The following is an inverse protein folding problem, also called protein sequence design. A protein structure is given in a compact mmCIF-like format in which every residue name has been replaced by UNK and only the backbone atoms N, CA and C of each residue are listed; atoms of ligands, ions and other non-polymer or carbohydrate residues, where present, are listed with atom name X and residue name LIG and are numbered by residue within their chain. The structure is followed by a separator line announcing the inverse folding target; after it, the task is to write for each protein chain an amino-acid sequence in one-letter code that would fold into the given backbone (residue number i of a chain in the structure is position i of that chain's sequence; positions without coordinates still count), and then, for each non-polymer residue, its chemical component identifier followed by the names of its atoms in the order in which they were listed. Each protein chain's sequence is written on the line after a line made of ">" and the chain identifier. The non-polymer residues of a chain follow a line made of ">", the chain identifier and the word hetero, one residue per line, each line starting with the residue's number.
data_IF_603427420630
#
_entry.id   IF_603427420630
#
_cell.length_a   1.000
_cell.length_b   1.000
_cell.length_c   1.000
_cell.angle_alpha   90.00
_cell.angle_beta   90.00
_cell.angle_gamma   90.00
#
_symmetry.space_group_name_H-M   'P 1'
#
loop_
_entity.id
_entity.type
_entity.pdbx_description
1 polymer ?
#
# COMPACT_ATOMS: atom_id res chain seq x y z
N UNK A 1 -8.92 -41.08 30.08
CA UNK A 1 -9.36 -40.52 29.27
C UNK A 1 -8.07 -39.56 28.45
N UNK A 2 -8.46 -39.84 26.82
CA UNK A 2 -7.37 -39.24 26.21
C UNK A 2 -7.69 -37.88 25.47
N UNK A 3 -6.46 -37.55 25.14
CA UNK A 3 -6.60 -35.90 25.53
C UNK A 3 -6.89 -35.73 23.59
N UNK A 4 -8.07 -34.39 23.23
CA UNK A 4 -8.10 -34.31 22.13
C UNK A 4 -6.96 -33.73 21.10
N UNK A 5 -7.07 -34.71 19.83
CA UNK A 5 -5.65 -34.62 19.11
C UNK A 5 -5.88 -33.09 19.08
N UNK A 6 -4.86 -32.08 18.75
CA UNK A 6 -5.22 -30.77 18.14
C UNK A 6 -5.54 -30.80 16.66
N UNK A 7 -6.43 -30.15 16.12
CA UNK A 7 -7.02 -29.93 14.84
C UNK A 7 -5.98 -29.24 14.26
N UNK A 8 -5.01 -29.53 13.53
CA UNK A 8 -3.79 -29.06 12.34
C UNK A 8 -5.20 -27.87 11.60
N UNK A 9 -4.43 -27.18 11.07
CA UNK A 9 -5.21 -26.11 10.24
C UNK A 9 -5.27 -27.07 9.08
N UNK A 10 -7.28 -27.50 8.67
CA UNK A 10 -7.59 -27.84 7.41
C UNK A 10 -6.87 -27.49 6.08
N UNK A 11 -5.80 -27.36 5.70
CA UNK A 11 -5.18 -27.46 4.38
C UNK A 11 -5.89 -28.06 3.59
N UNK A 12 -6.47 -27.36 2.90
CA UNK A 12 -6.97 -27.70 1.38
C UNK A 12 -5.85 -28.20 0.36
N UNK A 13 -6.01 -29.45 -0.25
CA UNK A 13 -4.92 -29.16 -1.38
C UNK A 13 -5.13 -27.82 -2.19
N UNK A 14 -3.98 -26.94 -2.67
CA UNK A 14 -4.32 -26.08 -3.37
C UNK A 14 -3.86 -24.70 -2.43
N UNK A 15 -3.98 -24.49 -1.41
CA UNK A 15 -3.74 -23.09 -0.16
C UNK A 15 -2.24 -23.14 -0.25
N UNK A 16 -1.89 -22.16 0.06
CA UNK A 16 -0.63 -21.75 -0.10
C UNK A 16 0.23 -21.88 1.57
N UNK A 17 1.04 -23.10 1.27
CA UNK A 17 1.51 -22.90 2.75
C UNK A 17 2.34 -21.87 3.59
N UNK A 18 2.23 -21.83 4.85
CA UNK A 18 2.52 -20.30 5.92
C UNK A 18 3.35 -20.18 5.23
N UNK A 19 4.85 -20.42 4.52
CA UNK A 19 6.04 -19.80 4.05
C UNK A 19 5.57 -18.78 2.91
N UNK A 20 4.76 -20.30 1.80
CA UNK A 20 4.07 -19.28 0.63
C UNK A 20 3.49 -18.21 0.82
N UNK A 21 2.60 -17.95 2.12
CA UNK A 21 1.47 -16.71 2.84
C UNK A 21 2.27 -15.68 3.06
N UNK A 22 3.54 -15.85 4.01
CA UNK A 22 4.06 -14.67 4.15
C UNK A 22 5.38 -14.40 2.84
N UNK A 23 5.30 -14.84 2.39
CA UNK A 23 6.22 -14.78 0.70
C UNK A 23 5.14 -13.39 -0.10
N UNK A 24 3.71 -13.91 0.19
CA UNK A 24 2.99 -13.15 -0.54
C UNK A 24 2.56 -11.77 -0.02
N UNK A 25 2.82 -11.51 1.41
CA UNK A 25 2.46 -10.52 2.38
C UNK A 25 3.54 -9.55 2.04
N UNK A 26 4.75 -10.36 2.25
CA UNK A 26 6.03 -8.99 2.49
C UNK A 26 6.22 -9.26 0.49
N UNK A 27 5.81 -9.70 -0.23
CA UNK A 27 5.79 -8.89 -1.81
C UNK A 27 4.96 -7.82 -2.20
N UNK A 28 2.79 -7.99 -1.82
CA UNK A 28 2.61 -7.53 -1.79
C UNK A 28 2.46 -5.78 -1.45
N UNK A 29 2.80 -6.07 0.02
CA UNK A 29 3.45 -5.00 0.81
C UNK A 29 4.49 -4.16 -0.35
N UNK A 30 5.74 -4.86 0.07
CA UNK A 30 6.72 -3.95 -0.79
C UNK A 30 6.22 -3.64 -2.34
N UNK A 31 5.20 -4.35 -3.10
CA UNK A 31 4.82 -4.00 -4.24
C UNK A 31 4.17 -2.27 -4.35
N UNK A 32 3.57 -2.29 -3.17
CA UNK A 32 2.62 -1.26 -2.31
C UNK A 32 3.36 -0.15 -2.35
N UNK A 33 4.12 -0.39 -1.70
CA UNK A 33 5.13 0.80 -1.41
C UNK A 33 5.75 1.57 -2.21
N UNK A 34 6.25 0.61 -3.36
CA UNK A 34 7.25 0.76 -4.40
C UNK A 34 6.08 1.71 -5.53
N UNK A 35 4.66 1.28 -5.13
CA UNK A 35 3.34 1.95 -6.46
C UNK A 35 3.53 3.63 -5.17
N UNK A 36 2.87 4.07 -3.88
CA UNK A 36 2.87 4.76 -3.40
C UNK A 36 4.16 5.77 -3.52
N UNK A 37 5.57 5.26 -3.61
CA UNK A 37 6.51 6.06 -4.41
C UNK A 37 6.60 6.24 -5.16
N UNK A 38 5.71 5.57 -6.55
CA UNK A 38 5.82 6.16 -7.49
C UNK A 38 4.56 7.41 -8.03
N UNK A 39 3.57 7.19 -7.06
CA UNK A 39 2.64 8.28 -7.05
C UNK A 39 3.09 9.24 -6.37
N UNK A 40 3.49 9.56 -5.65
CA UNK A 40 4.18 10.51 -5.12
C UNK A 40 5.39 11.21 -6.21
N UNK A 41 6.29 10.53 -6.66
CA UNK A 41 6.99 10.92 -7.37
C UNK A 41 6.09 11.47 -8.99
N UNK A 42 5.12 10.90 -9.54
CA UNK A 42 4.34 11.90 -10.33
C UNK A 42 3.75 12.91 -9.97
N UNK A 43 3.16 13.16 -8.44
CA UNK A 43 2.31 14.60 -8.24
C UNK A 43 3.61 14.98 -8.17
N UNK A 44 4.79 14.95 -7.17
CA UNK A 44 5.91 16.23 -7.17
C UNK A 44 6.75 16.78 -8.16
N UNK A 45 6.85 15.69 -9.21
CA UNK A 45 7.23 16.35 -10.37
C UNK A 45 6.12 17.07 -11.48
N UNK A 46 4.78 17.73 -11.07
CA UNK A 46 3.93 18.52 -11.54
C UNK A 46 3.42 19.50 -10.32
N UNK A 47 3.19 19.16 -8.92
CA UNK A 47 3.11 20.37 -8.13
C UNK A 47 4.28 21.16 -7.42
N UNK A 48 4.90 22.21 -7.65
CA UNK A 48 6.19 22.76 -7.46
C UNK A 48 5.82 23.72 -5.85
N UNK A 49 4.79 24.04 -5.56
CA UNK A 49 4.78 25.41 -4.40
C UNK A 49 2.96 25.12 -4.13
N UNK A 50 3.04 25.26 -2.75
CA UNK A 50 1.55 25.74 -1.85
C UNK A 50 1.77 24.63 -0.73
N UNK A 51 0.79 24.60 0.19
CA UNK A 51 0.60 24.04 1.07
C UNK A 51 0.68 22.67 0.48
N UNK A 52 -0.29 22.35 -0.42
CA UNK A 52 -0.68 21.06 -0.69
C UNK A 52 1.07 20.07 -1.47
N UNK A 53 1.66 20.49 -2.22
CA UNK A 53 2.84 20.45 -2.64
C UNK A 53 4.64 19.94 -1.26
N UNK A 54 3.66 20.71 -0.10
CA UNK A 54 4.82 20.59 0.59
C UNK A 54 4.62 19.46 1.51
N UNK A 55 2.89 19.32 1.86
CA UNK A 55 2.15 17.84 2.60
C UNK A 55 2.87 16.97 1.84
N UNK A 56 3.11 17.04 0.43
CA UNK A 56 3.48 15.94 -0.75
C UNK A 56 4.68 15.50 -0.18
N UNK A 57 5.15 16.24 -0.34
CA UNK A 57 7.16 16.35 -0.40
C UNK A 57 7.49 15.35 1.09
N UNK A 58 6.40 15.71 2.45
CA UNK A 58 6.93 15.04 3.66
C UNK A 58 6.19 13.65 4.02
N UNK A 59 5.03 13.17 3.15
CA UNK A 59 4.50 12.60 3.26
C UNK A 59 5.68 11.41 2.29
N UNK A 60 6.05 11.67 0.55
CA UNK A 60 6.96 10.88 0.06
C UNK A 60 8.23 10.59 0.66
N UNK A 61 8.65 11.17 1.42
CA UNK A 61 10.18 11.19 2.20
C UNK A 61 9.88 9.51 3.45
N UNK A 62 8.42 9.92 3.82
CA UNK A 62 7.72 8.85 4.93
C UNK A 62 7.64 6.77 3.91
N UNK A 63 6.97 7.52 3.27
CA UNK A 63 7.25 6.59 2.17
C UNK A 63 8.35 5.84 1.41
N UNK A 64 9.17 6.58 1.27
CA UNK A 64 10.51 6.28 0.61
C UNK A 64 11.34 5.47 1.54
N UNK A 65 11.10 6.05 3.21
CA UNK A 65 11.19 5.15 4.35
C UNK A 65 10.59 3.18 4.58
N UNK A 66 9.30 3.39 4.37
CA UNK A 66 8.29 2.48 4.11
C UNK A 66 8.86 1.44 3.32
N UNK A 67 8.97 2.16 1.98
CA UNK A 67 9.89 1.15 0.52
C UNK A 67 11.18 0.55 1.17
N UNK A 68 11.85 1.39 1.56
CA UNK A 68 13.31 1.11 1.78
C UNK A 68 13.47 -0.17 3.53
N UNK A 69 12.34 -0.12 4.08
CA UNK A 69 12.04 -1.21 5.17
C UNK A 69 11.47 -2.46 4.23
N UNK A 70 10.32 -2.49 3.44
CA UNK A 70 10.25 -3.82 2.90
C UNK A 70 11.09 -4.13 1.84
N UNK A 71 11.94 -3.61 1.21
CA UNK A 71 13.54 -3.67 0.42
C UNK A 71 14.36 -4.45 0.81
N UNK A 72 14.08 -4.25 2.69
CA UNK A 72 15.32 -4.84 3.17
C UNK A 72 14.26 -6.01 3.83
N UNK A 73 13.33 -6.19 4.31
CA UNK A 73 12.92 -7.19 4.79
C UNK A 73 12.76 -8.25 3.53
N UNK A 74 12.07 -7.93 2.79
CA UNK A 74 12.12 -8.70 1.13
C UNK A 74 13.40 -10.11 0.72
N UNK A 75 14.61 -9.00 1.08
CA UNK A 75 15.75 -9.13 1.17
C UNK A 75 16.46 -10.35 2.24
N UNK A 76 16.30 -9.92 3.42
CA UNK A 76 16.44 -10.55 4.40
C UNK A 76 15.70 -12.07 4.39
N UNK A 77 14.56 -12.09 4.28
CA UNK A 77 13.46 -13.25 3.90
C UNK A 77 13.51 -14.14 2.50
N UNK A 78 14.68 -13.37 1.82
CA UNK A 78 14.63 -14.24 0.19
C UNK A 78 13.53 -14.49 -0.49
N UNK A 79 12.32 -12.57 -0.37
CA UNK A 79 10.87 -13.76 -1.26
C UNK A 79 11.74 -12.55 -2.43
N UNK A 80 11.04 -13.28 -3.38
CA UNK A 80 10.90 -12.41 -5.08
C UNK A 80 10.10 -11.33 -4.99
N UNK A 81 10.47 -9.89 -5.45
CA UNK A 81 9.68 -9.10 -5.61
C UNK A 81 8.49 -9.10 -6.76
N UNK A 82 7.62 -8.55 -7.21
CA UNK A 82 6.57 -9.15 -7.83
C UNK A 82 7.25 -8.80 -9.41
N UNK A 83 6.49 -9.87 -10.30
CA UNK A 83 7.39 -9.21 -11.62
C UNK A 83 6.05 -8.18 -12.42
N UNK A 84 5.86 -7.50 -11.65
CA UNK A 84 4.05 -6.60 -12.19
C UNK A 84 4.92 -5.29 -11.74
N UNK A 85 5.87 -5.34 -11.13
CA UNK A 85 6.96 -4.05 -10.62
C UNK A 85 7.25 -2.96 -12.01
N UNK A 86 7.37 -3.34 -13.21
CA UNK A 86 7.48 -2.23 -14.73
C UNK A 86 6.42 -1.54 -15.05
N UNK A 87 5.40 -2.55 -14.61
CA UNK A 87 3.88 -2.14 -14.64
C UNK A 87 3.34 -0.93 -13.81
N UNK A 88 3.93 -1.50 -12.43
CA UNK A 88 3.48 0.05 -11.40
C UNK A 88 4.38 0.91 -11.38
N UNK A 89 5.64 0.26 -11.94
CA UNK A 89 6.43 1.97 -12.17
C UNK A 89 5.58 3.01 -12.51
N UNK A 90 5.22 2.70 -14.24
CA UNK A 90 4.19 3.60 -14.88
C UNK A 90 3.16 4.03 -14.33
N UNK A 91 2.07 3.00 -14.16
CA UNK A 91 0.58 3.15 -13.61
C UNK A 91 1.00 4.07 -12.18
N UNK A 92 1.92 4.53 -11.56
CA UNK A 92 1.87 5.11 -10.22
C UNK A 92 2.36 6.09 -10.45
N UNK A 93 3.62 6.31 -11.55
CA UNK A 93 3.72 7.38 -11.31
C UNK A 93 2.99 8.44 -12.26
N UNK A 94 2.19 7.98 -13.30
CA UNK A 94 1.19 8.36 -14.31
C UNK A 94 -0.11 8.71 -13.81
N UNK A 95 -0.45 7.88 -12.39
CA UNK A 95 -1.75 8.16 -11.67
C UNK A 95 -1.27 9.15 -11.02
N UNK A 96 0.18 9.45 -10.11
CA UNK A 96 0.08 10.32 -9.45
C UNK A 96 0.37 11.90 -10.52
N UNK A 97 1.01 11.81 -11.58
CA UNK A 97 1.03 12.91 -12.29
C UNK A 97 0.09 13.56 -12.89
N UNK A 98 -1.30 12.59 -13.35
CA UNK A 98 -2.53 12.85 -13.92
C UNK A 98 -3.21 13.52 -13.24
N UNK A 99 -3.10 13.23 -11.61
CA UNK A 99 -4.04 13.93 -10.57
C UNK A 99 -3.78 15.15 -10.08
N UNK A 100 -2.38 15.15 -10.18
CA UNK A 100 -1.64 16.59 -10.22
C UNK A 100 -1.67 17.34 -11.01
N UNK A 101 -2.02 16.86 -12.42
CA UNK A 101 -2.10 17.84 -13.58
C UNK A 101 -3.53 18.71 -13.18
N UNK A 102 -4.90 17.87 -13.14
CA UNK A 102 -6.04 18.54 -12.34
C UNK A 102 -5.98 19.40 -11.53
N UNK A 103 -5.31 19.01 -10.54
CA UNK A 103 -5.33 20.11 -9.37
C UNK A 103 -4.09 19.57 -8.05
N UNK A 104 -4.20 20.01 -6.89
CA UNK A 104 -3.66 20.07 -5.62
C UNK A 104 -4.95 18.85 -5.05
N UNK A 105 -6.10 19.05 -5.09
CA UNK A 105 -7.03 18.49 -4.36
C UNK A 105 -7.42 17.39 -5.00
N UNK A 106 -7.44 16.96 -6.34
CA UNK A 106 -7.38 15.97 -6.62
C UNK A 106 -5.67 14.83 -6.85
N UNK A 107 -4.67 15.27 -6.63
CA UNK A 107 -3.86 14.84 -5.97
C UNK A 107 -4.00 14.67 -4.60
N UNK A 108 -4.63 14.92 -3.58
CA UNK A 108 -4.63 14.85 -2.30
C UNK A 108 -5.74 13.64 -2.21
N UNK A 109 -6.76 14.09 -3.29
CA UNK A 109 -8.21 12.90 -3.27
C UNK A 109 -7.43 11.54 -3.70
N UNK A 110 -6.30 11.40 -4.40
CA UNK A 110 -5.17 10.56 -4.95
C UNK A 110 -4.55 9.76 -4.20
N UNK A 111 -4.07 10.21 -2.89
CA UNK A 111 -3.54 9.95 -1.67
C UNK A 111 -4.61 9.47 -0.47
N UNK A 112 -5.66 10.13 -0.18
CA UNK A 112 -6.87 9.58 -0.06
C UNK A 112 -7.64 8.19 -0.66
N UNK A 113 -7.82 8.14 -1.11
CA UNK A 113 -7.91 7.04 -2.13
C UNK A 113 -7.42 5.71 -1.90
N UNK A 114 -6.02 5.76 -2.16
CA UNK A 114 -4.78 4.84 -2.38
C UNK A 114 -4.53 4.47 -0.77
N UNK A 115 -4.14 5.49 0.49
CA UNK A 115 -4.53 4.73 1.62
C UNK A 115 -6.02 4.86 2.35
N UNK A 116 -6.62 4.61 2.18
CA UNK A 116 -8.17 4.19 2.27
C UNK A 116 -7.83 2.52 2.15
N UNK A 117 -7.20 2.46 0.88
CA UNK A 117 -7.07 1.01 0.36
C UNK A 117 -5.98 -0.26 1.29
N UNK A 118 -4.82 0.85 1.21
CA UNK A 118 -3.95 0.48 2.28
C UNK A 118 -4.18 0.01 3.35
N UNK A 119 -4.89 1.04 4.08
CA UNK A 119 -5.56 0.17 5.85
C UNK A 119 -6.70 -0.44 5.34
N UNK A 120 -7.36 -0.74 5.03
CA UNK A 120 -8.36 -1.99 4.46
C UNK A 120 -7.00 -3.21 4.59
N UNK A 121 -6.23 -2.83 3.81
CA UNK A 121 -5.40 -4.50 3.13
C UNK A 121 -4.41 -4.61 4.47
N UNK A 122 -3.66 -3.54 5.11
CA UNK A 122 -3.08 -4.09 6.58
C UNK A 122 -3.90 -4.05 7.63
N UNK A 123 -5.10 -3.85 7.62
CA UNK A 123 -6.15 -4.23 8.33
C UNK A 123 -6.46 -5.76 8.47
N UNK A 124 -7.04 -6.16 7.14
CA UNK A 124 -6.53 -7.57 6.85
C UNK A 124 -5.56 -8.51 7.26
N UNK A 125 -3.92 -8.18 6.68
CA UNK A 125 -3.13 -8.72 6.90
C UNK A 125 -2.63 -8.73 8.37
N UNK A 126 -2.77 -8.20 9.93
CA UNK A 126 -2.98 -7.62 10.82
C UNK A 126 -3.72 -9.06 11.40
N UNK A 127 -4.86 -9.32 10.82
CA UNK A 127 -5.77 -10.59 11.18
C UNK A 127 -5.56 -11.76 10.95
N UNK A 128 -4.59 -11.77 9.46
CA UNK A 128 -4.28 -13.52 9.19
C UNK A 128 -2.84 -13.47 9.27
N UNK A 129 -2.17 -12.72 9.90
CA UNK A 129 -0.80 -13.27 10.15
C UNK A 129 -0.66 -13.97 11.40
N UNK A 130 0.27 -15.19 11.18
CA UNK A 130 0.13 -15.79 12.61
C UNK A 130 0.98 -14.93 13.93
N UNK A 131 0.44 -15.25 15.10
CA UNK A 131 1.25 -14.88 16.46
C UNK A 131 2.60 -15.18 16.25
N UNK A 132 3.18 -16.18 15.33
CA UNK A 132 5.05 -16.80 15.09
C UNK A 132 5.38 -15.16 14.16
N UNK A 133 5.00 -14.34 13.88
CA UNK A 133 5.35 -12.98 13.11
C UNK A 133 5.65 -11.64 13.39
N UNK A 134 5.91 -11.35 14.93
CA UNK A 134 5.41 -10.46 15.78
C UNK A 134 6.18 -9.45 14.89
N UNK A 135 7.60 -9.59 14.59
CA UNK A 135 8.15 -8.11 13.79
C UNK A 135 7.16 -7.63 12.90
N UNK A 136 6.97 -8.54 11.87
CA UNK A 136 6.38 -8.26 10.76
C UNK A 136 4.98 -7.46 11.04
N UNK A 137 4.27 -8.21 11.77
CA UNK A 137 3.15 -7.81 12.74
C UNK A 137 3.38 -6.41 12.71
N UNK A 138 4.33 -5.86 13.76
CA UNK A 138 4.81 -4.79 14.06
C UNK A 138 4.89 -3.48 12.94
N UNK A 139 5.85 -3.88 12.43
CA UNK A 139 6.15 -3.16 11.08
C UNK A 139 4.90 -2.82 10.34
N UNK A 140 3.55 -3.20 10.20
CA UNK A 140 2.33 -3.38 9.27
C UNK A 140 1.79 -2.50 10.07
N UNK A 141 1.64 -2.69 11.43
CA UNK A 141 0.41 -1.57 11.91
C UNK A 141 1.09 -0.65 12.06
N UNK A 142 2.62 -0.42 12.77
CA UNK A 142 3.20 1.12 12.66
C UNK A 142 3.05 1.91 11.12
N UNK A 143 3.24 1.06 9.74
CA UNK A 143 3.16 1.79 8.73
C UNK A 143 1.61 2.11 8.85
N UNK A 144 0.52 1.08 9.17
CA UNK A 144 -0.60 1.40 9.06
C UNK A 144 -1.34 2.78 9.61
N UNK A 145 -0.68 3.47 11.12
CA UNK A 145 -0.84 4.32 11.61
C UNK A 145 -0.53 5.64 10.84
N UNK A 146 0.95 5.25 10.33
CA UNK A 146 1.28 6.64 8.91
C UNK A 146 0.58 6.52 7.89
N UNK A 147 -0.15 5.51 7.43
CA UNK A 147 -1.16 5.65 6.41
C UNK A 147 -2.16 6.26 6.83
N UNK A 148 -2.38 6.07 8.40
CA UNK A 148 -3.91 6.67 8.55
C UNK A 148 -3.42 8.29 8.74
N UNK A 149 -2.60 8.50 9.01
CA UNK A 149 -2.37 10.22 9.04
C UNK A 149 -1.77 10.83 7.90
N UNK A 150 -1.40 10.14 6.98
CA UNK A 150 -1.16 10.58 5.58
C UNK A 150 -2.76 10.66 4.51
N UNK A 151 -3.59 9.85 4.75
CA UNK A 151 -4.69 9.98 4.62
C UNK A 151 -5.59 11.16 5.24
N UNK A 152 -5.53 11.42 6.47
CA UNK A 152 -6.09 11.79 7.17
C UNK A 152 -5.47 13.75 7.02
N UNK A 153 -4.44 13.99 6.65
CA UNK A 153 -3.43 14.88 5.73
C UNK A 153 -4.15 15.34 4.44
N UNK A 154 -4.10 14.69 3.46
CA UNK A 154 -5.20 14.74 2.34
C UNK A 154 -6.12 15.06 2.45
N UNK A 155 -7.08 14.69 3.60
CA UNK A 155 -8.20 15.29 3.64
C UNK A 155 -8.20 16.75 4.14
N UNK A 156 -7.75 17.20 4.85
CA UNK A 156 -7.09 18.08 5.57
C UNK A 156 -7.01 19.40 4.61
N UNK A 157 -6.01 18.94 3.90
CA UNK A 157 -5.79 19.70 2.65
C UNK A 157 -6.72 19.60 1.11
N UNK A 158 -7.99 19.26 1.17
CA UNK A 158 -9.21 19.74 0.57
C UNK A 158 -9.23 18.35 -0.24
N UNK A 159 -9.08 17.20 -0.26
CA UNK A 159 -9.32 16.60 -1.14
C UNK A 159 -10.59 16.07 -1.23
N UNK A 160 -12.00 15.84 -0.34
CA UNK A 160 -12.96 16.26 -1.04
C UNK A 160 -13.40 17.49 -1.97
N UNK A 161 -12.76 18.45 -1.95
CA UNK A 161 -13.21 19.43 -3.19
C UNK A 161 -12.35 19.25 -4.20
N UNK A 162 -12.02 17.80 -4.58
CA UNK A 162 -11.17 17.58 -5.86
C UNK A 162 -12.68 17.53 -6.78
N UNK A 163 -12.46 17.83 -8.18
CA UNK A 163 -13.54 17.86 -9.16
C UNK A 163 -14.15 15.94 -9.43
N UNK A 164 -15.20 15.99 -9.18
CA UNK A 164 -15.73 14.55 -8.84
C UNK A 164 -14.90 13.73 -8.26
N UNK A 165 -14.72 14.33 -7.06
CA UNK A 165 -14.07 13.40 -6.11
C UNK A 165 -14.33 11.76 -5.63
N UNK A 166 -15.78 11.37 -5.59
CA UNK A 166 -16.64 10.26 -5.37
C UNK A 166 -16.24 9.33 -6.64
N UNK A 167 -16.48 9.68 -7.89
CA UNK A 167 -16.06 8.92 -8.95
C UNK A 167 -14.55 8.46 -9.22
N UNK A 168 -13.71 9.91 -8.58
CA UNK A 168 -12.41 9.57 -8.77
C UNK A 168 -11.40 8.62 -8.19
N UNK A 169 -12.32 8.55 -6.75
CA UNK A 169 -11.56 7.72 -5.36
C UNK A 169 -12.07 6.18 -5.46
N UNK A 170 -13.28 6.01 -6.36
CA UNK A 170 -13.71 4.91 -6.93
C UNK A 170 -13.15 3.86 -7.68
N UNK A 171 -12.86 5.04 -8.43
CA UNK A 171 -11.78 4.21 -9.43
C UNK A 171 -10.12 3.62 -9.14
N UNK A 172 -9.68 5.20 -8.40
CA UNK A 172 -8.43 4.98 -7.94
C UNK A 172 -8.51 3.59 -6.86
N UNK A 173 -9.47 3.70 -6.21
CA UNK A 173 -9.67 2.43 -4.61
C UNK A 173 -9.72 0.96 -5.83
N UNK A 174 -10.80 1.01 -6.67
CA UNK A 174 -10.26 -0.31 -7.58
C UNK A 174 -9.48 -0.64 -8.40
N UNK A 175 -8.60 0.07 -9.02
CA UNK A 175 -7.42 0.12 -9.31
C UNK A 175 -6.12 -0.39 -8.34
N UNK A 176 -6.48 -0.15 -7.12
CA UNK A 176 -5.50 -0.19 -6.25
C UNK A 176 -5.28 -1.62 -5.35
N UNK A 177 -6.88 -2.18 -5.46
CA UNK A 177 -6.88 -3.28 -4.89
C UNK A 177 -7.27 -4.46 -6.26
N UNK A 178 -6.95 -3.88 -7.35
CA UNK A 178 -6.58 -5.12 -8.37
C UNK A 178 -4.88 -5.33 -8.37
N UNK A 179 -4.46 -3.75 -8.38
CA UNK A 179 -2.89 -3.86 -8.00
C UNK A 179 -2.47 -4.98 -7.24
N UNK A 180 -3.39 -5.00 -5.65
CA UNK A 180 -2.81 -5.59 -4.59
C UNK A 180 -2.93 -7.10 -4.83
N UNK A 181 -4.21 -7.38 -5.18
CA UNK A 181 -4.55 -8.67 -6.08
C UNK A 181 -3.76 -9.42 -7.19
N UNK A 182 -3.51 -8.95 -7.84
CA UNK A 182 -2.03 -9.25 -8.91
C UNK A 182 -1.09 -9.66 -8.58
N UNK A 183 -0.47 -8.10 -7.67
CA UNK A 183 1.00 -8.55 -6.76
C UNK A 183 1.17 -9.51 -5.52
N UNK A 184 -0.17 -9.96 -5.36
CA UNK A 184 -0.16 -11.11 -4.39
C UNK A 184 0.25 -12.85 -4.71
N UNK A 185 -0.07 -12.56 -6.85
CA UNK A 185 -0.02 -13.51 -7.24
C UNK A 185 1.39 -13.98 -8.17
N UNK A 186 1.98 -12.99 -8.56
CA UNK A 186 2.82 -12.55 -9.85
C UNK A 186 4.23 -12.12 -9.15
#
# INVERSE_FOLDING_TARGET
>A
MSDPKPKGPAYLPGDPTPRQQLDRVVRVDQAGEFGAVRIYAGQKAVLRRGPEANAIREMAEQEKGHLDTFDRILTMRQVRPTALRPLWHAAGYMLGATTALIGPQAAMACTVAVEDVIDEHYAKQLDELCEDEPELRKTIAEFREDELAHRDTGLEHGAEEAPAYEAMSAVIKAGSRVAIWLSERI
#
